data_IF_900820479369
#
_entry.id   IF_900820479369
#
_cell.length_a   1.000
_cell.length_b   1.000
_cell.length_c   1.000
_cell.angle_alpha   90.00
_cell.angle_beta   90.00
_cell.angle_gamma   90.00
#
_symmetry.space_group_name_H-M   'P 1'
#
loop_
_entity.id
_entity.type
_entity.pdbx_description
1 polymer ?
#
# COMPACT_ATOMS: atom_id res chain seq x y z
N UNK A 1 -6.58 14.75 30.61
CA UNK A 1 -7.47 13.84 30.01
C UNK A 1 -7.04 14.63 28.78
N UNK A 2 -6.81 15.97 28.47
CA UNK A 2 -6.60 16.21 26.76
C UNK A 2 -5.19 15.72 26.26
N UNK A 3 -3.88 15.42 27.45
CA UNK A 3 -2.83 15.31 26.90
C UNK A 3 -3.18 13.46 26.47
N UNK A 4 -3.67 12.84 26.76
CA UNK A 4 -4.05 11.18 26.22
C UNK A 4 -4.82 11.37 25.17
N UNK A 5 -5.64 12.61 24.81
CA UNK A 5 -6.48 12.50 23.54
C UNK A 5 -5.78 13.07 21.84
N UNK A 6 -5.06 14.19 22.74
CA UNK A 6 -3.81 14.14 21.73
C UNK A 6 -2.88 13.72 21.29
N UNK A 7 -2.18 12.45 22.26
CA UNK A 7 -1.27 11.53 22.17
C UNK A 7 -2.18 10.60 20.78
N UNK A 8 -3.40 10.06 21.16
CA UNK A 8 -3.98 9.01 20.50
C UNK A 8 -4.44 9.68 19.65
N UNK A 9 -4.79 10.79 19.07
CA UNK A 9 -5.25 11.60 18.08
C UNK A 9 -3.77 11.61 16.92
N UNK A 10 -2.59 11.74 17.40
CA UNK A 10 -1.22 12.20 16.94
C UNK A 10 -1.42 10.59 15.72
N UNK A 11 -1.17 9.85 16.81
CA UNK A 11 -0.83 8.68 16.70
C UNK A 11 -1.60 7.47 15.50
N UNK A 12 -3.11 8.19 15.70
CA UNK A 12 -4.17 7.69 14.94
C UNK A 12 -4.17 8.25 13.35
N UNK A 13 -3.88 9.97 13.33
CA UNK A 13 -3.64 10.62 12.56
C UNK A 13 -2.22 10.30 11.48
N UNK A 14 -1.18 9.71 12.46
CA UNK A 14 -0.61 9.35 11.68
C UNK A 14 -0.33 8.30 10.93
N UNK A 15 -0.51 7.19 11.19
CA UNK A 15 -0.62 5.98 11.11
C UNK A 15 -1.85 5.83 9.84
N UNK A 16 -2.69 7.03 10.05
CA UNK A 16 -4.13 6.50 8.84
C UNK A 16 -3.81 7.68 8.00
N UNK A 17 -2.58 8.93 8.22
CA UNK A 17 -2.14 9.49 6.77
C UNK A 17 -1.07 8.23 6.30
N UNK A 18 -0.47 7.93 7.03
CA UNK A 18 0.78 6.62 6.94
C UNK A 18 0.52 5.95 5.82
N UNK A 19 -0.31 4.71 6.05
CA UNK A 19 -1.17 3.82 4.89
C UNK A 19 -2.06 4.74 3.92
N UNK A 20 -2.17 5.94 3.99
CA UNK A 20 -2.68 6.34 2.65
C UNK A 20 -1.67 6.54 1.92
N UNK A 21 -0.90 7.00 2.20
CA UNK A 21 0.46 7.78 0.97
C UNK A 21 1.11 5.92 0.85
N UNK A 22 1.07 5.14 1.40
CA UNK A 22 1.84 4.21 1.16
C UNK A 22 1.92 3.33 -0.13
N UNK A 23 0.37 3.82 -0.16
CA UNK A 23 0.24 2.72 -1.97
C UNK A 23 -1.16 3.03 -2.29
N UNK A 24 -1.72 3.78 -3.04
CA UNK A 24 -2.74 5.05 -3.33
C UNK A 24 -3.70 4.21 -4.52
N UNK A 25 -3.07 2.69 -4.27
CA UNK A 25 -3.77 1.90 -5.25
C UNK A 25 -4.16 0.78 -4.56
N UNK A 26 -3.87 0.91 -3.40
CA UNK A 26 -4.76 -0.84 -2.64
C UNK A 26 -5.76 -0.08 -1.87
N UNK A 27 -6.87 -0.78 -1.58
CA UNK A 27 -8.07 -0.13 -1.14
C UNK A 27 -7.86 -1.03 0.23
N UNK A 28 -7.35 -1.89 0.68
CA UNK A 28 -7.09 -2.46 1.98
C UNK A 28 -6.59 -1.00 3.31
N UNK A 29 -5.51 -0.60 1.89
CA UNK A 29 -4.68 0.45 3.03
C UNK A 29 -5.79 1.70 3.20
N UNK A 30 -6.54 1.99 1.82
CA UNK A 30 -7.53 2.97 2.34
C UNK A 30 -8.80 3.07 3.02
N UNK A 31 -9.27 1.81 3.67
CA UNK A 31 -10.22 1.40 4.12
C UNK A 31 -9.54 1.17 5.76
N UNK A 32 -8.28 1.37 5.66
CA UNK A 32 -7.82 1.31 7.39
C UNK A 32 -7.30 2.66 7.68
N UNK A 33 -6.68 3.49 6.74
CA UNK A 33 -6.59 4.59 7.03
C UNK A 33 -7.75 5.54 7.22
N UNK A 34 -8.88 5.50 6.25
CA UNK A 34 -10.52 6.03 7.29
C UNK A 34 -11.26 5.39 8.12
N UNK A 35 -10.65 4.50 8.67
CA UNK A 35 -10.97 4.34 9.94
C UNK A 35 -10.37 5.05 11.19
N UNK A 36 -8.76 4.79 10.83
CA UNK A 36 -8.14 5.91 11.80
C UNK A 36 -8.32 7.26 11.67
N UNK A 37 -8.60 7.72 10.58
CA UNK A 37 -8.42 9.54 10.51
C UNK A 37 -9.79 9.67 10.92
N UNK A 38 -10.96 8.47 10.62
CA UNK A 38 -12.31 8.91 11.30
C UNK A 38 -12.36 8.87 13.40
N UNK A 39 -11.70 8.00 13.48
CA UNK A 39 -11.56 8.05 14.65
C UNK A 39 -10.54 9.25 15.54
N UNK A 40 -9.56 9.74 14.66
CA UNK A 40 -8.67 10.36 15.06
C UNK A 40 -9.35 12.16 14.96
N UNK A 41 -10.47 12.13 13.76
CA UNK A 41 -11.65 13.45 13.90
C UNK A 41 -12.40 13.36 15.14
N UNK A 42 -12.80 12.34 15.44
CA UNK A 42 -13.60 12.05 16.72
C UNK A 42 -13.20 12.41 18.08
N UNK A 43 -12.03 12.49 18.22
CA UNK A 43 -10.75 13.01 19.42
C UNK A 43 -11.30 14.65 19.06
N UNK A 44 -10.81 14.59 17.83
CA UNK A 44 -10.44 16.37 17.71
C UNK A 44 -11.85 17.03 17.39
N UNK A 45 -12.38 16.83 17.62
CA UNK A 45 -13.68 17.41 17.07
C UNK A 45 -15.08 17.11 17.92
N UNK A 46 -16.23 17.95 18.47
CA UNK A 46 -17.50 17.76 19.22
C UNK A 46 -18.69 17.31 18.28
N UNK A 47 -18.17 15.67 17.99
CA UNK A 47 -18.73 15.28 16.95
C UNK A 47 -20.49 14.26 17.29
N UNK A 48 -21.04 14.03 16.09
CA UNK A 48 -22.33 13.19 16.83
C UNK A 48 -21.43 11.69 16.86
N UNK A 49 -22.18 11.06 17.77
CA UNK A 49 -21.71 9.83 18.12
C UNK A 49 -21.76 8.89 17.00
N UNK A 50 -22.58 9.15 16.14
CA UNK A 50 -22.21 8.38 14.80
C UNK A 50 -21.20 8.35 13.99
N UNK A 51 -20.65 9.63 14.11
CA UNK A 51 -19.18 9.26 13.59
C UNK A 51 -17.67 8.61 13.78
N UNK A 52 -18.24 8.19 15.42
CA UNK A 52 -17.68 6.51 16.16
C UNK A 52 -17.74 5.06 15.54
N UNK A 53 -19.27 4.96 14.40
CA UNK A 53 -19.46 4.19 13.70
C UNK A 53 -18.95 3.85 12.60
N UNK A 54 -18.18 5.02 11.79
CA UNK A 54 -17.39 5.45 11.05
C UNK A 54 -16.28 4.58 10.83
N UNK A 55 -15.30 4.32 11.44
CA UNK A 55 -14.06 3.41 12.26
C UNK A 55 -14.48 2.24 11.75
N UNK A 56 -16.15 1.26 12.30
CA UNK A 56 -16.39 0.12 12.33
C UNK A 56 -16.55 -0.12 10.92
N UNK A 57 -17.32 0.72 10.33
CA UNK A 57 -17.72 0.23 8.57
C UNK A 57 -16.29 0.23 7.76
N UNK A 58 -15.26 1.08 8.20
CA UNK A 58 -14.17 1.32 7.82
C UNK A 58 -13.64 -0.11 7.76
N UNK A 59 -13.37 -0.65 9.13
CA UNK A 59 -12.87 -1.97 9.80
C UNK A 59 -13.46 -3.13 8.76
N UNK A 60 -15.30 -3.01 8.66
CA UNK A 60 -15.40 -4.20 8.07
C UNK A 60 -15.33 -4.17 6.30
N UNK A 61 -14.75 -3.00 5.66
CA UNK A 61 -14.12 -3.06 4.63
C UNK A 61 -13.23 -3.45 4.56
N UNK A 62 -12.18 -3.08 5.40
CA UNK A 62 -10.82 -3.68 5.42
C UNK A 62 -10.69 -5.18 5.70
N UNK A 63 -11.51 -5.42 6.41
CA UNK A 63 -11.46 -7.31 6.65
C UNK A 63 -11.76 -7.80 5.34
N UNK A 64 -13.00 -7.68 4.74
CA UNK A 64 -13.42 -7.87 3.19
C UNK A 64 -12.27 -7.89 2.19
N UNK A 65 -11.46 -7.14 2.62
CA UNK A 65 -10.18 -7.33 1.41
C UNK A 65 -9.32 -8.45 1.28
N UNK A 66 -9.80 -8.82 2.35
CA UNK A 66 -8.85 -10.15 2.74
C UNK A 66 -9.55 -11.82 2.46
N UNK A 67 -11.58 -11.46 1.99
CA UNK A 67 -12.42 -12.44 1.98
C UNK A 67 -12.41 -12.51 0.44
N UNK A 68 -13.20 -13.21 -0.53
CA UNK A 68 -13.36 -13.13 -1.71
C UNK A 68 -14.00 -12.55 -2.37
N UNK A 69 -13.93 -11.61 -3.59
CA UNK A 69 -14.05 -10.76 -4.38
C UNK A 69 -15.98 -10.56 -4.42
N UNK A 70 -16.75 -11.31 -3.56
CA UNK A 70 -18.11 -10.89 -3.80
C UNK A 70 -18.20 -10.01 -2.82
N UNK A 71 -17.12 -10.26 -1.23
CA UNK A 71 -17.93 -9.82 -0.40
C UNK A 71 -17.52 -8.20 -0.29
N UNK A 72 -16.25 -8.06 -0.99
CA UNK A 72 -16.21 -6.59 -1.56
C UNK A 72 -16.45 -5.73 -2.20
N UNK A 73 -17.09 -6.56 -3.19
CA UNK A 73 -18.42 -5.69 -3.83
C UNK A 73 -19.83 -5.36 -3.32
N UNK A 74 -19.77 -6.56 -2.44
CA UNK A 74 -20.99 -6.40 -1.06
C UNK A 74 -20.76 -5.08 -0.73
N UNK A 75 -19.71 -4.86 0.22
CA UNK A 75 -19.49 -4.08 0.99
C UNK A 75 -19.10 -2.51 0.14
N UNK A 76 -19.04 -2.60 -1.03
CA UNK A 76 -18.92 -1.07 -1.73
C UNK A 76 -20.55 -0.65 -2.08
N UNK A 77 -21.39 -1.59 -1.93
CA UNK A 77 -22.40 -1.45 -2.50
C UNK A 77 -23.49 -0.93 -1.08
N UNK A 78 -23.01 -1.49 0.34
CA UNK A 78 -23.55 -1.82 1.68
C UNK A 78 -23.31 0.07 1.86
N UNK A 79 -22.47 0.19 1.79
CA UNK A 79 -21.15 1.01 2.74
C UNK A 79 -21.70 2.13 3.13
N UNK A 80 -22.26 2.85 2.13
CA UNK A 80 -23.05 4.21 1.77
C UNK A 80 -24.62 3.74 2.47
N UNK A 81 -25.26 3.31 2.34
CA UNK A 81 -26.93 2.82 2.65
C UNK A 81 -26.37 2.41 4.22
N UNK A 82 -25.34 1.82 4.75
CA UNK A 82 -24.53 1.66 5.80
C UNK A 82 -24.39 3.08 7.05
N UNK A 83 -23.34 3.70 6.43
CA UNK A 83 -23.64 5.37 7.02
C UNK A 83 -24.56 5.81 7.73
N UNK A 84 -25.65 5.67 6.52
CA UNK A 84 -26.92 6.48 6.21
C UNK A 84 -27.93 5.75 7.39
N UNK A 85 -27.46 4.38 7.54
CA UNK A 85 -28.60 4.01 8.89
C UNK A 85 -28.00 4.30 9.95
N UNK A 86 -26.63 4.19 10.21
CA UNK A 86 -25.82 4.32 11.65
C UNK A 86 -26.11 5.29 11.91
N UNK A 87 -26.67 6.71 11.08
CA UNK A 87 -27.07 8.07 11.75
C UNK A 87 -27.85 8.12 12.21
N UNK A 88 -28.67 7.01 11.98
CA UNK A 88 -30.30 7.04 12.69
C UNK A 88 -30.07 5.94 13.66
N UNK A 89 -29.56 4.90 13.59
CA UNK A 89 -29.28 3.68 14.58
C UNK A 89 -27.67 3.75 14.88
N UNK A 90 -26.64 3.81 15.22
CA UNK A 90 -25.03 3.71 15.37
C UNK A 90 -25.00 2.26 15.64
N UNK A 91 -25.75 1.41 16.44
CA UNK A 91 -25.46 0.33 16.64
C UNK A 91 -25.60 -0.96 15.64
N UNK A 92 -26.34 -0.40 14.29
CA UNK A 92 -26.64 -0.83 13.52
C UNK A 92 -25.04 -1.66 12.14
N UNK A 93 -23.95 -0.93 12.73
CA UNK A 93 -22.58 -1.48 11.98
C UNK A 93 -22.40 -2.44 13.11
N UNK A 94 -22.56 -3.14 13.88
CA UNK A 94 -22.26 -3.99 15.05
C UNK A 94 -22.42 -5.38 13.85
N UNK A 95 -23.44 -5.54 13.47
CA UNK A 95 -24.08 -6.89 12.96
C UNK A 95 -23.36 -6.88 11.41
N UNK A 96 -23.15 -6.44 10.78
CA UNK A 96 -21.78 -6.81 9.59
C UNK A 96 -20.21 -6.50 10.10
N UNK A 97 -20.39 -6.19 11.18
CA UNK A 97 -18.73 -6.26 12.01
C UNK A 97 -18.46 -7.68 12.56
N UNK A 98 -19.98 -7.92 12.94
CA UNK A 98 -20.03 -9.34 13.28
C UNK A 98 -19.68 -10.73 12.44
N UNK A 99 -20.65 -10.23 11.46
CA UNK A 99 -20.75 -11.28 10.34
C UNK A 99 -19.52 -11.35 9.76
N UNK A 100 -18.56 -10.12 9.22
CA UNK A 100 -17.52 -10.06 8.54
C UNK A 100 -15.92 -10.73 9.14
N UNK A 101 -16.52 -10.57 10.98
CA UNK A 101 -15.24 -11.29 11.75
C UNK A 101 -15.64 -12.86 11.79
N UNK A 102 -16.88 -13.15 12.01
CA UNK A 102 -16.89 -14.78 12.12
C UNK A 102 -16.44 -15.11 10.27
N UNK A 103 -16.70 -14.46 9.26
CA UNK A 103 -16.72 -15.22 8.18
C UNK A 103 -14.77 -15.18 8.05
N UNK A 104 -14.23 -13.86 8.77
CA UNK A 104 -12.71 -14.01 8.49
C UNK A 104 -12.32 -15.20 9.59
N UNK A 105 -12.73 -15.60 10.47
CA UNK A 105 -12.23 -16.37 11.98
C UNK A 105 -12.69 -17.84 11.02
N UNK A 106 -13.20 -18.36 10.68
CA UNK A 106 -13.65 -19.54 9.66
C UNK A 106 -12.31 -19.81 8.72
N UNK A 107 -11.82 -18.92 7.96
CA UNK A 107 -11.22 -18.79 7.04
C UNK A 107 -9.40 -18.70 7.86
N UNK A 108 -9.61 -18.05 8.72
CA UNK A 108 -7.99 -17.69 9.05
C UNK A 108 -8.16 -17.46 10.53
N UNK A 109 -7.22 -18.47 11.32
CA UNK A 109 -6.89 -18.54 12.55
C UNK A 109 -5.92 -17.32 12.73
N UNK A 110 -5.89 -15.90 12.77
CA UNK A 110 -4.61 -15.31 13.24
C UNK A 110 -5.33 -13.80 13.82
N UNK A 111 -3.77 -13.33 14.53
CA UNK A 111 -4.24 -12.23 15.33
C UNK A 111 -4.86 -11.05 14.97
N UNK A 112 -5.01 -10.92 13.54
CA UNK A 112 -6.26 -9.98 12.67
C UNK A 112 -7.32 -9.98 13.35
N UNK A 113 -7.94 -11.53 13.77
CA UNK A 113 -9.38 -11.99 14.30
C UNK A 113 -9.13 -11.54 15.80
N UNK A 114 -8.06 -11.62 16.53
CA UNK A 114 -8.19 -11.46 18.14
C UNK A 114 -8.39 -9.73 18.02
N UNK A 115 -7.84 -8.74 17.17
CA UNK A 115 -7.72 -7.84 17.09
C UNK A 115 -8.84 -7.04 16.70
N UNK A 116 -9.46 -7.60 15.77
CA UNK A 116 -10.71 -7.47 15.26
C UNK A 116 -12.19 -7.87 16.02
N UNK A 117 -11.86 -8.74 16.90
CA UNK A 117 -13.07 -9.18 17.87
C UNK A 117 -12.76 -8.04 19.40
N UNK A 118 -11.54 -8.06 19.73
CA UNK A 118 -11.94 -6.54 21.02
C UNK A 118 -12.22 -5.55 20.59
N UNK A 119 -11.91 -4.94 19.16
CA UNK A 119 -12.36 -3.55 17.92
C UNK A 119 -13.84 -4.09 18.34
N UNK A 120 -14.85 -5.00 17.70
CA UNK A 120 -16.19 -5.54 18.23
C UNK A 120 -16.50 -5.28 19.14
N UNK A 121 -15.68 -5.66 20.54
CA UNK A 121 -16.67 -6.09 21.81
C UNK A 121 -16.34 -4.10 22.02
N UNK A 122 -15.20 -3.48 22.01
CA UNK A 122 -15.28 -2.62 22.28
C UNK A 122 -16.37 -1.30 21.78
N UNK A 123 -16.27 -1.53 20.06
CA UNK A 123 -17.42 -0.89 19.46
C UNK A 123 -18.82 -1.34 19.70
N UNK A 124 -19.21 -2.31 20.19
CA UNK A 124 -20.27 -2.79 20.93
C UNK A 124 -21.02 -2.34 22.32
N UNK A 125 -19.78 -2.24 23.47
CA UNK A 125 -19.97 -1.13 24.35
C UNK A 125 -19.81 0.20 24.21
N UNK A 126 -19.55 0.84 23.25
CA UNK A 126 -19.69 2.04 23.12
C UNK A 126 -21.19 2.84 22.49
N UNK A 127 -21.77 1.74 21.72
CA UNK A 127 -22.61 2.51 21.14
C UNK A 127 -23.68 1.61 21.21
N UNK A 128 -24.54 0.89 22.52
CA UNK A 128 -24.82 0.46 23.46
C UNK A 128 -24.80 1.07 24.71
N UNK A 129 -23.97 2.02 25.24
CA UNK A 129 -23.87 2.76 26.19
C UNK A 129 -23.30 1.82 27.58
N UNK A 130 -22.91 1.11 27.45
CA UNK A 130 -22.61 0.11 28.45
C UNK A 130 -21.41 0.59 29.65
N UNK A 131 -20.63 0.98 29.08
CA UNK A 131 -19.40 1.30 29.81
C UNK A 131 -19.06 2.96 29.68
N UNK A 132 -18.62 3.81 30.87
CA UNK A 132 -17.96 5.31 30.65
C UNK A 132 -17.22 5.62 29.32
N UNK A 133 -17.80 6.34 28.44
CA UNK A 133 -17.29 6.59 27.40
C UNK A 133 -15.68 6.89 26.66
N UNK A 134 -15.09 7.36 27.85
CA UNK A 134 -13.43 7.81 27.96
C UNK A 134 -12.75 6.99 27.74
N UNK A 135 -12.93 5.49 28.65
CA UNK A 135 -12.14 4.37 28.75
C UNK A 135 -12.40 3.50 27.70
N UNK A 136 -13.13 3.38 26.98
CA UNK A 136 -13.78 2.81 25.86
C UNK A 136 -13.22 3.48 24.59
N UNK A 137 -13.51 4.60 24.49
CA UNK A 137 -12.73 5.43 23.24
C UNK A 137 -11.26 5.31 23.05
N UNK A 138 -11.10 5.28 24.42
CA UNK A 138 -9.19 4.73 24.40
C UNK A 138 -8.95 3.24 23.72
N UNK A 139 -9.84 2.54 24.77
CA UNK A 139 -9.67 0.70 24.17
C UNK A 139 -9.50 0.90 22.71
N UNK A 140 -10.59 1.40 22.19
CA UNK A 140 -11.21 1.12 20.36
C UNK A 140 -10.12 1.69 19.75
N UNK A 141 -9.42 2.72 20.40
CA UNK A 141 -8.21 3.27 19.64
C UNK A 141 -6.86 2.35 19.70
N UNK A 142 -6.50 1.83 21.23
CA UNK A 142 -5.67 0.53 20.91
C UNK A 142 -5.90 -0.56 20.00
N UNK A 143 -7.14 -0.94 19.65
CA UNK A 143 -7.56 -2.26 18.91
C UNK A 143 -6.98 -1.25 17.46
N UNK A 144 -7.73 0.05 17.23
CA UNK A 144 -7.50 0.33 15.70
C UNK A 144 -6.12 0.27 15.20
N UNK A 145 -5.01 0.80 16.55
CA UNK A 145 -3.79 1.18 16.13
C UNK A 145 -3.35 0.07 15.88
N UNK A 146 -3.20 -1.16 16.70
CA UNK A 146 -2.42 -2.86 16.54
C UNK A 146 -3.16 -3.00 15.03
N UNK A 147 -4.55 -2.95 14.48
CA UNK A 147 -4.80 -3.25 13.59
C UNK A 147 -4.24 -2.58 12.22
N UNK A 148 -3.95 -1.42 12.28
CA UNK A 148 -3.03 -0.50 11.56
C UNK A 148 -1.97 -0.84 11.18
N UNK A 149 -1.22 -1.21 12.02
CA UNK A 149 0.13 -1.89 12.46
C UNK A 149 0.30 -3.02 11.69
N UNK A 150 -0.98 -3.92 11.87
CA UNK A 150 -1.19 -5.46 11.72
C UNK A 150 -1.14 -5.46 9.99
N UNK A 151 -2.14 -4.45 9.18
CA UNK A 151 -2.46 -4.39 7.74
C UNK A 151 -0.78 -4.04 7.21
N UNK A 152 0.06 -2.75 8.18
CA UNK A 152 0.94 -2.45 7.24
C UNK A 152 2.07 -3.23 7.47
N UNK A 153 2.28 -4.40 8.26
CA UNK A 153 3.55 -5.49 8.65
C UNK A 153 3.05 -6.31 7.35
N UNK A 154 1.65 -6.37 7.25
CA UNK A 154 1.03 -7.55 6.37
C UNK A 154 1.22 -7.41 4.72
N UNK A 155 1.12 -6.01 4.57
CA UNK A 155 0.78 -5.32 3.16
C UNK A 155 2.67 -5.17 3.25
N UNK A 156 4.13 -5.22 3.81
CA UNK A 156 4.74 -4.76 3.54
C UNK A 156 5.96 -6.46 3.06
N UNK A 157 5.47 -7.11 4.12
CA UNK A 157 5.81 -8.64 4.38
C UNK A 157 5.25 -9.45 2.41
N UNK A 158 3.72 -8.43 1.87
CA UNK A 158 3.02 -9.19 0.72
C UNK A 158 3.88 -8.32 -0.14
N UNK A 159 4.64 -7.20 -0.11
CA UNK A 159 5.73 -6.56 -0.62
C UNK A 159 6.90 -7.01 -0.93
N UNK A 160 7.83 -8.08 0.12
CA UNK A 160 9.04 -8.40 0.41
C UNK A 160 9.64 -6.93 0.93
N UNK A 161 9.06 -6.03 1.45
CA UNK A 161 9.48 -4.64 1.81
C UNK A 161 9.91 -5.31 3.58
N UNK A 162 10.96 -4.23 3.95
CA UNK A 162 11.35 -4.01 5.32
C UNK A 162 10.34 -2.72 5.84
N UNK A 163 9.45 -3.39 6.63
CA UNK A 163 8.44 -1.75 6.98
C UNK A 163 9.13 -1.43 8.87
N UNK A 164 9.87 -1.95 9.57
CA UNK A 164 10.21 -1.41 10.58
C UNK A 164 11.02 0.06 10.55
N UNK A 165 11.89 0.07 9.75
CA UNK A 165 13.05 1.17 9.73
C UNK A 165 12.18 2.58 9.04
N UNK A 166 11.32 2.19 7.99
CA UNK A 166 10.45 2.78 7.19
C UNK A 166 9.01 3.90 8.27
N UNK A 167 8.37 2.97 9.29
CA UNK A 167 7.49 3.49 9.84
C UNK A 167 8.30 3.87 11.50
N UNK A 168 9.24 3.62 11.74
CA UNK A 168 10.14 4.53 13.12
C UNK A 168 10.70 5.43 12.67
N UNK A 169 11.18 5.65 11.36
CA UNK A 169 11.41 6.93 10.76
C UNK A 169 10.32 7.97 10.32
N UNK A 170 9.78 7.57 10.01
CA UNK A 170 8.07 8.57 9.83
C UNK A 170 7.66 8.62 11.09
N UNK A 171 7.10 7.89 11.94
CA UNK A 171 7.06 7.73 13.61
C UNK A 171 7.61 9.38 14.47
N UNK A 172 9.51 9.46 14.05
CA UNK A 172 9.84 10.02 15.25
C UNK A 172 10.17 11.35 14.27
N UNK A 173 9.85 11.96 13.09
CA UNK A 173 9.73 12.85 12.63
C UNK A 173 8.65 13.32 12.72
N UNK A 174 7.10 12.61 12.83
CA UNK A 174 5.87 13.10 12.72
C UNK A 174 6.08 13.32 14.80
N UNK A 175 6.16 13.01 15.26
CA UNK A 175 6.26 12.94 17.14
C UNK A 175 7.08 13.88 16.62
N UNK A 176 8.47 14.35 16.66
CA UNK A 176 8.99 15.57 16.76
C UNK A 176 8.61 16.73 16.44
N UNK A 177 8.23 16.77 15.25
CA UNK A 177 7.24 18.18 14.53
C UNK A 177 6.34 18.54 15.42
N UNK A 178 5.29 17.68 15.93
CA UNK A 178 4.18 17.26 16.47
C UNK A 178 4.28 18.18 18.00
N UNK A 179 5.28 17.29 18.61
CA UNK A 179 6.02 18.02 19.56
C UNK A 179 6.79 19.40 20.06
N UNK A 180 7.50 19.80 18.86
CA UNK A 180 7.50 21.27 18.77
C UNK A 180 6.56 22.13 18.42
N UNK A 181 5.99 21.93 17.41
CA UNK A 181 4.52 22.60 16.87
C UNK A 181 3.82 22.71 18.35
N UNK A 182 2.86 21.44 18.60
CA UNK A 182 1.97 21.40 19.10
C UNK A 182 2.31 21.59 21.22
N UNK A 183 3.78 21.26 21.12
CA UNK A 183 4.28 21.72 22.57
C UNK A 183 4.00 22.90 22.98
N UNK A 184 4.32 24.24 21.96
CA UNK A 184 4.51 25.36 21.98
C UNK A 184 3.31 26.22 22.05
N UNK A 185 1.84 25.11 21.61
CA UNK A 185 0.50 25.28 21.51
C UNK A 185 0.20 25.02 23.39
N UNK A 186 0.75 23.49 23.67
CA UNK A 186 0.19 23.09 24.59
C UNK A 186 1.05 24.30 26.22
N UNK A 187 1.93 25.01 25.60
CA UNK A 187 2.56 25.77 26.94
C UNK A 187 0.99 26.52 27.55
N UNK A 188 0.76 27.25 26.48
CA UNK A 188 -0.03 28.46 26.79
C UNK A 188 -1.82 27.77 26.44
N UNK A 189 -2.10 26.61 26.89
CA UNK A 189 -3.24 25.99 26.90
C UNK A 189 -4.07 26.41 27.33
N UNK A 190 -4.77 27.16 26.75
CA UNK A 190 -6.72 27.14 27.60
C UNK A 190 -7.59 26.33 27.11
N UNK A 191 -8.28 25.58 27.44
CA UNK A 191 -9.38 24.96 27.45
C UNK A 191 -10.04 25.15 26.06
N UNK A 192 -10.46 26.37 25.90
CA UNK A 192 -10.81 27.12 24.34
C UNK A 192 -9.94 26.76 23.35
N UNK A 193 -8.90 26.33 23.68
CA UNK A 193 -7.42 26.07 22.27
C UNK A 193 -7.27 25.06 22.52
N UNK A 194 -8.21 23.81 23.03
CA UNK A 194 -8.00 22.56 22.40
C UNK A 194 -8.03 22.04 21.13
N UNK A 195 -8.73 22.83 19.92
CA UNK A 195 -9.16 22.49 18.87
C UNK A 195 -7.76 23.46 18.26
N UNK A 196 -7.13 24.03 18.82
CA UNK A 196 -5.98 24.79 18.27
C UNK A 196 -4.62 24.07 18.32
N UNK A 197 -4.75 23.28 19.60
CA UNK A 197 -3.60 21.93 19.93
C UNK A 197 -3.39 20.93 18.53
N UNK A 198 -5.09 20.37 18.60
CA UNK A 198 -5.14 19.03 17.70
C UNK A 198 -4.71 19.57 16.03
N UNK A 199 -5.38 20.55 15.58
CA UNK A 199 -5.08 21.55 14.49
C UNK A 199 -3.39 21.72 14.36
N UNK A 200 -2.87 22.24 15.13
CA UNK A 200 -1.21 22.10 14.84
C UNK A 200 -0.76 20.56 14.82
N UNK A 201 -1.35 19.95 15.81
CA UNK A 201 -0.67 18.55 15.59
C UNK A 201 -0.90 17.92 14.49
N UNK A 202 -2.08 18.09 14.27
CA UNK A 202 -2.68 17.18 12.66
C UNK A 202 -1.92 18.17 11.40
N UNK A 203 -1.58 19.52 11.32
CA UNK A 203 -1.04 20.05 10.56
C UNK A 203 0.69 19.72 10.70
N UNK A 204 1.44 19.69 11.44
CA UNK A 204 2.71 19.12 11.58
C UNK A 204 3.10 17.82 11.29
N UNK A 205 1.78 16.75 11.67
CA UNK A 205 1.83 15.29 10.93
C UNK A 205 1.67 15.24 9.96
N UNK A 206 0.61 15.90 9.03
CA UNK A 206 0.38 15.80 7.99
C UNK A 206 1.73 16.62 7.16
N UNK A 207 2.13 17.55 7.34
CA UNK A 207 3.53 17.86 6.10
C UNK A 207 4.53 17.12 6.18
N UNK A 208 4.49 16.46 7.70
CA UNK A 208 5.59 15.66 7.14
C UNK A 208 5.14 14.14 6.13
N UNK A 209 4.35 13.96 6.78
CA UNK A 209 3.60 12.45 6.27
C UNK A 209 3.45 12.70 4.32
N UNK A 210 2.71 13.92 3.93
CA UNK A 210 2.58 14.06 2.55
C UNK A 210 3.85 14.84 1.77
N UNK A 211 5.03 14.81 2.58
CA UNK A 211 5.61 16.00 2.16
C UNK A 211 5.89 15.49 1.04
N UNK A 212 5.98 14.13 0.28
CA UNK A 212 6.26 13.88 -1.04
C UNK A 212 5.17 13.93 -1.94
N UNK A 213 3.60 13.82 -1.85
CA UNK A 213 2.78 14.44 -2.26
C UNK A 213 2.48 16.06 -2.73
N UNK A 214 2.51 16.50 -1.07
CA UNK A 214 3.13 18.16 -1.70
C UNK A 214 4.40 18.50 -2.49
N UNK A 215 5.16 18.33 -2.30
CA UNK A 215 6.45 18.50 -3.12
C UNK A 215 6.13 18.37 -4.54
N UNK A 216 5.45 16.97 -4.94
CA UNK A 216 4.92 16.91 -6.44
C UNK A 216 4.10 17.52 -7.23
N UNK A 217 3.11 18.39 -5.67
CA UNK A 217 2.12 19.54 -6.73
C UNK A 217 2.81 20.42 -6.74
N UNK A 218 3.60 21.11 -5.97
CA UNK A 218 4.53 22.35 -6.22
C UNK A 218 5.67 21.76 -7.69
N UNK A 219 6.19 21.05 -7.78
CA UNK A 219 7.22 20.95 -8.90
C UNK A 219 6.63 20.83 -9.96
N UNK A 220 5.30 20.61 -10.01
CA UNK A 220 4.78 20.66 -11.43
C UNK A 220 3.85 22.18 -11.64
N UNK A 221 4.10 23.14 -10.59
CA UNK A 221 3.78 24.33 -11.21
C UNK A 221 4.92 25.84 -11.34
N UNK A 222 6.31 24.86 -10.18
CA UNK A 222 7.00 25.52 -9.54
C UNK A 222 8.46 25.30 -10.96
N UNK A 223 8.44 24.01 -11.00
CA UNK A 223 9.95 23.33 -12.43
C UNK A 223 9.02 22.19 -12.97
N UNK A 224 7.97 22.79 -13.72
CA UNK A 224 7.41 21.47 -14.66
C UNK A 224 8.34 20.84 -15.30
N UNK A 225 9.74 21.53 -16.30
CA UNK A 225 10.64 20.24 -16.82
C UNK A 225 10.92 19.27 -16.08
N UNK A 226 11.40 19.25 -15.07
CA UNK A 226 11.90 18.09 -14.07
C UNK A 226 10.94 17.71 -12.69
N UNK A 227 9.90 18.08 -12.93
CA UNK A 227 8.79 17.15 -12.23
C UNK A 227 9.03 16.37 -12.03
N UNK A 228 9.00 15.60 -13.20
CA UNK A 228 8.74 13.72 -13.35
C UNK A 228 10.28 13.37 -12.80
N UNK A 229 11.48 13.66 -13.24
CA UNK A 229 12.89 13.51 -12.43
C UNK A 229 12.89 13.44 -10.68
N UNK A 230 12.51 14.81 -10.63
CA UNK A 230 12.48 15.04 -9.05
C UNK A 230 11.37 13.93 -8.14
N UNK A 231 10.31 13.49 -8.60
CA UNK A 231 10.04 13.17 -8.25
C UNK A 231 10.32 11.46 -8.17
N UNK A 232 10.37 10.75 -9.33
CA UNK A 232 11.65 9.54 -9.19
C UNK A 232 12.60 9.44 -8.26
N UNK A 233 13.35 10.64 -8.09
CA UNK A 233 14.66 10.67 -6.97
C UNK A 233 14.04 10.57 -5.60
N UNK A 234 13.32 11.13 -5.82
CA UNK A 234 12.64 11.12 -4.19
C UNK A 234 11.72 9.73 -4.03
N UNK A 235 11.26 9.23 -4.64
CA UNK A 235 10.46 8.43 -4.81
C UNK A 235 11.49 6.89 -4.01
N UNK A 236 12.74 7.10 -4.98
CA UNK A 236 14.23 6.23 -5.16
C UNK A 236 14.57 6.35 -3.66
N UNK A 237 14.84 7.44 -2.68
CA UNK A 237 15.29 7.82 -2.04
C UNK A 237 14.00 7.03 -0.52
N UNK A 238 12.72 7.40 -0.88
CA UNK A 238 11.89 6.80 0.17
C UNK A 238 11.88 5.40 0.18
N UNK A 239 12.22 4.69 -0.93
CA UNK A 239 12.01 3.27 -1.14
C UNK A 239 13.63 2.21 -0.05
N UNK A 240 14.40 3.26 0.03
CA UNK A 240 15.82 2.81 1.00
C UNK A 240 15.35 2.59 2.06
N UNK A 241 14.89 3.10 2.96
CA UNK A 241 14.58 2.44 4.53
C UNK A 241 13.28 0.92 4.32
N UNK A 242 12.94 0.70 2.68
CA UNK A 242 11.81 -0.28 3.25
C UNK A 242 12.84 -1.62 2.47
N UNK A 243 14.15 -1.28 1.78
CA UNK A 243 14.87 -2.14 1.48
C UNK A 243 14.86 -3.57 2.25
N UNK A 244 14.48 -4.90 1.94
CA UNK A 244 14.83 -5.94 3.02
C UNK A 244 16.11 -6.73 2.31
N UNK A 245 16.65 -7.57 3.15
CA UNK A 245 17.62 -8.12 2.76
C UNK A 245 17.54 -9.55 2.25
N UNK A 246 17.39 -10.07 1.24
CA UNK A 246 17.15 -11.78 0.50
C UNK A 246 17.29 -12.39 1.42
N UNK A 247 16.46 -13.10 2.01
CA UNK A 247 16.05 -14.27 2.65
C UNK A 247 16.40 -15.79 1.96
N UNK A 248 16.99 -16.57 3.22
CA UNK A 248 17.30 -17.60 2.62
C UNK A 248 16.06 -18.72 2.28
N UNK A 249 15.22 -18.41 2.71
CA UNK A 249 14.20 -18.92 2.40
C UNK A 249 13.00 -18.32 1.44
N UNK A 250 13.80 -17.47 0.59
CA UNK A 250 12.71 -16.56 -0.18
C UNK A 250 12.19 -16.91 -1.22
N UNK A 251 11.01 -17.35 -1.22
CA UNK A 251 9.77 -17.46 -2.02
C UNK A 251 10.48 -16.64 -3.61
N UNK A 252 11.31 -17.19 -4.28
CA UNK A 252 11.80 -16.44 -5.42
C UNK A 252 10.61 -16.25 -6.44
N UNK A 253 10.14 -16.68 -6.45
CA UNK A 253 8.93 -16.74 -8.05
C UNK A 253 8.30 -15.29 -7.61
N UNK A 254 7.49 -15.51 -6.37
CA UNK A 254 6.82 -14.19 -5.80
C UNK A 254 8.05 -13.21 -5.67
N UNK A 255 8.86 -13.28 -5.29
CA UNK A 255 9.93 -11.81 -5.43
C UNK A 255 10.23 -11.30 -6.74
N UNK A 256 10.44 -12.39 -7.86
CA UNK A 256 10.25 -12.11 -9.08
C UNK A 256 9.09 -11.06 -10.08
N UNK A 257 7.92 -12.07 -9.38
CA UNK A 257 6.74 -11.86 -9.97
C UNK A 257 6.27 -10.42 -9.30
N UNK A 258 6.77 -9.64 -8.75
CA UNK A 258 6.77 -8.26 -7.85
C UNK A 258 7.42 -7.55 -8.66
N UNK A 259 8.61 -7.97 -9.01
CA UNK A 259 9.61 -7.38 -9.69
C UNK A 259 9.26 -7.05 -10.65
N UNK A 260 8.85 -8.01 -11.41
CA UNK A 260 8.16 -7.85 -12.76
C UNK A 260 6.95 -6.52 -12.61
N UNK A 261 6.45 -6.75 -11.96
CA UNK A 261 4.93 -5.89 -11.47
C UNK A 261 5.40 -4.31 -11.44
N UNK A 262 6.58 -4.20 -10.50
CA UNK A 262 6.70 -3.18 -10.47
C UNK A 262 8.38 -2.20 -11.40
N UNK A 263 8.31 -3.38 -12.89
CA UNK A 263 9.28 -3.27 -14.19
C UNK A 263 9.41 -1.31 -14.07
N UNK A 264 8.46 -0.87 -14.52
CA UNK A 264 8.18 0.74 -15.04
C UNK A 264 8.84 1.78 -13.68
N UNK A 265 8.62 0.95 -12.62
CA UNK A 265 8.95 2.18 -11.26
C UNK A 265 10.77 1.67 -10.80
N UNK A 266 11.50 3.20 -10.64
CA UNK A 266 12.81 2.10 -10.51
C UNK A 266 12.94 2.12 -9.05
N UNK A 267 11.89 3.31 -8.11
CA UNK A 267 12.13 3.33 -7.03
C UNK A 267 11.26 2.32 -6.40
N UNK A 268 10.31 1.74 -6.65
CA UNK A 268 9.70 0.29 -6.24
C UNK A 268 10.74 -1.01 -6.06
N UNK A 269 11.43 -0.82 -7.49
CA UNK A 269 12.81 -1.84 -7.84
C UNK A 269 14.03 -1.60 -6.91
N UNK A 270 14.21 -0.88 -6.13
CA UNK A 270 15.17 -0.57 -5.06
C UNK A 270 14.89 -0.76 -3.88
N UNK A 271 13.28 -1.30 -3.60
CA UNK A 271 13.21 -1.84 -1.99
C UNK A 271 13.02 -3.76 -2.56
N UNK A 272 13.32 -4.04 -3.26
CA UNK A 272 13.07 -5.56 -4.17
C UNK A 272 14.42 -5.98 -3.43
N UNK A 273 14.36 -7.11 -2.85
CA UNK A 273 15.49 -8.19 -2.02
C UNK A 273 16.30 -8.41 -3.42
N UNK A 274 15.47 -8.87 -4.61
CA UNK A 274 16.67 -9.22 -5.93
C UNK A 274 17.52 -8.32 -5.79
N UNK A 275 17.56 -7.01 -5.29
CA UNK A 275 18.68 -6.08 -5.80
C UNK A 275 19.95 -6.53 -5.01
N UNK A 276 20.08 -7.56 -4.08
CA UNK A 276 21.48 -7.94 -3.65
C UNK A 276 21.55 -9.45 -4.06
N UNK A 277 21.09 -9.82 -5.34
CA UNK A 277 21.71 -11.10 -6.28
C UNK A 277 23.42 -10.76 -6.19
N UNK A 278 24.10 -11.98 -5.93
CA UNK A 278 25.29 -11.71 -6.55
C UNK A 278 25.73 -11.35 -7.65
N UNK A 279 24.97 -11.72 -8.71
CA UNK A 279 25.20 -11.58 -9.90
C UNK A 279 25.03 -10.16 -10.42
N UNK A 280 24.09 -9.72 -10.02
CA UNK A 280 24.38 -7.99 -9.77
C UNK A 280 25.83 -7.34 -9.30
N UNK A 281 25.97 -7.28 -8.12
CA UNK A 281 27.40 -7.17 -7.87
C UNK A 281 28.60 -7.19 -8.29
N UNK A 282 28.78 -8.77 -9.20
CA UNK A 282 29.27 -9.04 -10.19
C UNK A 282 29.68 -8.38 -11.51
N UNK A 283 28.12 -7.45 -11.69
CA UNK A 283 28.01 -6.87 -13.04
C UNK A 283 28.46 -5.59 -12.89
N UNK A 284 28.12 -5.01 -11.62
CA UNK A 284 28.67 -3.46 -11.62
C UNK A 284 30.23 -3.56 -11.35
N UNK A 285 30.44 -4.38 -10.22
CA UNK A 285 32.21 -4.62 -10.65
C UNK A 285 33.04 -4.82 -11.89
N UNK A 286 32.29 -5.70 -13.04
CA UNK A 286 33.10 -5.65 -13.94
C UNK A 286 32.68 -4.21 -14.53
N UNK A 287 32.00 -3.74 -14.86
CA UNK A 287 32.09 -2.14 -15.29
C UNK A 287 32.53 -1.32 -14.34
N UNK A 288 32.72 -1.14 -13.28
CA UNK A 288 33.18 -0.48 -12.64
C UNK A 288 32.18 0.76 -11.96
N UNK A 289 31.05 0.55 -12.15
CA UNK A 289 30.07 1.32 -11.21
C UNK A 289 30.11 1.29 -9.91
N UNK A 290 29.70 2.27 -9.42
CA UNK A 290 29.80 2.65 -8.35
C UNK A 290 28.54 1.67 -7.33
N UNK A 291 28.63 0.65 -6.34
CA UNK A 291 27.69 -0.01 -5.39
C UNK A 291 26.38 0.44 -4.68
N UNK A 292 25.94 1.34 -5.68
CA UNK A 292 24.75 2.23 -5.19
C UNK A 292 23.68 2.06 -5.42
N UNK A 293 22.23 2.02 -4.47
CA UNK A 293 20.98 0.94 -4.74
C UNK A 293 20.47 1.60 -6.15
N UNK A 294 20.62 2.45 -6.42
CA UNK A 294 20.42 2.82 -7.76
C UNK A 294 20.23 1.97 -8.97
N UNK A 295 21.66 1.88 -8.88
CA UNK A 295 22.76 1.00 -9.76
C UNK A 295 22.26 -0.31 -9.65
N UNK A 296 21.99 -0.65 -8.36
CA UNK A 296 21.76 -2.29 -8.38
C UNK A 296 20.05 -2.35 -8.75
N UNK A 297 19.36 -2.05 -8.92
CA UNK A 297 17.90 -1.38 -8.96
C UNK A 297 17.53 -1.37 -10.58
N UNK A 298 18.66 -0.52 -10.99
CA UNK A 298 18.95 -0.29 -12.93
C UNK A 298 19.03 -1.61 -13.23
N UNK A 299 20.40 -2.53 -12.96
CA UNK A 299 20.83 -3.60 -12.98
C UNK A 299 20.03 -4.97 -12.94
N UNK A 300 19.14 -4.82 -11.71
CA UNK A 300 17.84 -5.66 -11.62
C UNK A 300 17.12 -5.57 -12.69
N UNK A 301 16.88 -4.43 -13.17
CA UNK A 301 16.30 -4.45 -14.04
C UNK A 301 16.50 -4.53 -15.81
N UNK A 302 17.86 -4.76 -15.74
CA UNK A 302 18.75 -5.08 -17.06
C UNK A 302 18.30 -6.21 -16.96
N UNK A 303 18.40 -7.13 -15.91
CA UNK A 303 18.54 -8.59 -16.00
C UNK A 303 17.15 -9.30 -16.00
N UNK A 304 15.83 -8.54 -15.34
CA UNK A 304 14.82 -8.55 -15.91
C UNK A 304 14.63 -8.86 -16.84
N UNK A 305 14.67 -7.56 -17.94
CA UNK A 305 14.73 -7.60 -19.36
C UNK A 305 15.40 -8.83 -20.08
N UNK A 306 16.48 -9.11 -19.43
CA UNK A 306 17.48 -9.62 -20.30
C UNK A 306 16.63 -11.35 -20.46
N UNK A 307 15.75 -11.78 -19.35
CA UNK A 307 15.68 -12.84 -18.54
C UNK A 307 14.33 -13.06 -19.81
N UNK A 308 13.47 -11.58 -19.72
CA UNK A 308 12.28 -11.64 -20.62
C UNK A 308 12.83 -12.00 -22.37
N UNK A 309 13.83 -11.16 -22.43
CA UNK A 309 14.30 -11.66 -23.76
C UNK A 309 14.36 -13.19 -24.33
N UNK A 310 15.42 -13.60 -23.44
CA UNK A 310 15.50 -15.26 -23.46
C UNK A 310 14.17 -16.17 -23.67
N UNK A 311 12.67 -15.78 -23.38
CA UNK A 311 11.60 -16.37 -23.68
C UNK A 311 11.37 -16.00 -25.29
N UNK A 312 12.07 -15.21 -25.87
CA UNK A 312 11.48 -14.49 -27.46
C UNK A 312 12.19 -16.00 -28.59
N UNK A 313 10.94 -16.58 -29.05
CA UNK A 313 11.24 -17.22 -29.87
C UNK A 313 12.55 -17.04 -31.21
N UNK A 314 13.02 -17.83 -31.30
CA UNK A 314 14.39 -17.09 -31.86
C UNK A 314 13.47 -17.18 -34.00
N UNK A 315 12.48 -17.37 -33.63
CA UNK A 315 11.51 -17.09 -35.37
C UNK A 315 11.05 -15.65 -35.00
N UNK A 316 11.61 -14.69 -35.79
CA UNK A 316 10.80 -13.16 -36.23
C UNK A 316 10.91 -12.42 -35.35
N UNK A 317 10.25 -11.51 -35.66
CA UNK A 317 10.31 -10.34 -35.11
C UNK A 317 9.16 -9.87 -34.26
N UNK A 318 8.19 -10.44 -34.65
CA UNK A 318 6.57 -10.45 -33.77
C UNK A 318 5.93 -11.64 -34.18
N UNK A 319 5.34 -12.15 -33.25
CA UNK A 319 4.49 -13.75 -33.36
C UNK A 319 3.20 -14.12 -32.36
N UNK A 320 1.99 -14.91 -32.55
CA UNK A 320 1.30 -15.31 -31.85
C UNK A 320 0.93 -16.16 -31.95
N UNK A 321 2.09 -17.35 -32.01
CA UNK A 321 1.81 -18.54 -31.78
C UNK A 321 2.02 -19.17 -30.32
N UNK A 322 1.49 -20.27 -29.77
CA UNK A 322 1.32 -20.70 -28.34
C UNK A 322 3.51 -20.49 -27.64
N UNK A 323 4.12 -20.50 -28.94
CA UNK A 323 5.57 -20.24 -28.22
C UNK A 323 5.86 -19.00 -28.00
N UNK A 324 5.23 -18.03 -28.33
CA UNK A 324 5.21 -16.16 -28.29
C UNK A 324 4.64 -15.91 -26.67
N UNK A 325 3.99 -16.86 -26.55
CA UNK A 325 2.93 -16.58 -25.42
C UNK A 325 3.25 -15.56 -24.13
N UNK A 326 4.29 -16.19 -23.55
CA UNK A 326 5.46 -15.98 -22.00
C UNK A 326 5.60 -14.76 -22.18
N UNK A 327 6.61 -14.46 -23.47
CA UNK A 327 7.46 -13.38 -23.83
C UNK A 327 6.32 -12.47 -23.95
N UNK A 328 5.33 -11.87 -24.79
CA UNK A 328 4.50 -11.30 -25.69
C UNK A 328 3.64 -11.01 -24.17
N UNK A 329 3.05 -11.72 -22.77
CA UNK A 329 2.14 -11.41 -22.00
C UNK A 329 3.21 -10.77 -20.36
N UNK A 330 4.61 -11.02 -20.81
CA UNK A 330 5.40 -9.99 -20.11
C UNK A 330 6.17 -9.02 -20.59
N UNK A 331 6.56 -8.67 -22.02
CA UNK A 331 7.32 -7.92 -22.92
C UNK A 331 6.32 -6.59 -22.90
N UNK A 332 5.25 -7.16 -23.66
CA UNK A 332 4.19 -5.79 -23.74
C UNK A 332 3.55 -5.57 -22.85
N UNK A 333 2.87 -6.29 -21.31
CA UNK A 333 2.37 -5.49 -20.18
C UNK A 333 3.58 -5.30 -19.39
N UNK A 334 4.85 -5.62 -18.90
CA UNK A 334 5.90 -5.01 -18.18
C UNK A 334 6.50 -4.00 -18.77
N UNK A 335 6.82 -4.08 -19.63
CA UNK A 335 8.21 -3.43 -20.32
C UNK A 335 7.78 -2.40 -20.98
N UNK A 336 6.68 -2.73 -22.10
CA UNK A 336 6.09 -1.68 -23.19
C UNK A 336 4.96 -1.09 -22.19
N UNK A 337 4.85 -1.84 -21.00
CA UNK A 337 3.38 -0.76 -20.26
C UNK A 337 1.78 -1.31 -20.55
N UNK A 338 1.51 -2.13 -21.81
CA UNK A 338 0.23 -1.97 -21.99
C UNK A 338 -0.21 -3.15 -21.19
N UNK A 339 -1.69 -2.42 -20.80
CA UNK A 339 -2.85 -3.07 -20.37
C UNK A 339 -3.92 -3.37 -20.85
N UNK A 340 -4.22 -4.49 -21.38
CA UNK A 340 -5.28 -4.75 -22.54
C UNK A 340 -6.55 -4.42 -22.25
N UNK A 341 -7.33 -4.66 -21.15
CA UNK A 341 -8.02 -4.41 -20.20
C UNK A 341 -8.56 -2.87 -19.55
N UNK A 342 -7.46 -2.36 -19.41
CA UNK A 342 -7.91 -1.10 -18.63
C UNK A 342 -7.92 0.08 -19.72
N UNK A 343 -8.99 0.60 -19.38
CA UNK A 343 -9.60 2.21 -19.92
C UNK A 343 -8.79 2.87 -19.90
N UNK A 344 -7.46 2.99 -19.52
CA UNK A 344 -6.38 3.43 -19.16
C UNK A 344 -5.47 3.31 -20.30
N UNK A 345 -5.43 2.65 -21.46
CA UNK A 345 -4.51 2.34 -22.09
C UNK A 345 -4.47 3.19 -23.54
N UNK A 346 -3.90 4.37 -23.33
CA UNK A 346 -3.88 5.29 -24.54
C UNK A 346 -3.48 4.64 -26.33
N UNK A 347 -4.25 4.37 -26.90
CA UNK A 347 -3.50 3.54 -28.07
C UNK A 347 -3.07 4.17 -29.27
N UNK A 348 -2.91 5.46 -28.98
CA UNK A 348 -2.70 6.54 -30.29
C UNK A 348 -0.73 6.40 -30.07
N UNK A 349 -0.41 6.39 -29.16
CA UNK A 349 1.43 6.56 -28.92
C UNK A 349 1.80 5.07 -29.00
N UNK A 350 0.93 4.29 -29.51
CA UNK A 350 1.80 2.71 -29.85
C UNK A 350 3.01 2.75 -31.05
N UNK A 351 3.73 2.10 -30.59
CA UNK A 351 4.62 1.34 -31.40
C UNK A 351 3.87 0.46 -32.94
N UNK A 352 3.95 -0.03 -33.92
CA UNK A 352 3.30 -1.18 -35.03
C UNK A 352 3.26 -2.60 -34.55
N UNK A 353 4.24 -2.51 -33.74
CA UNK A 353 4.22 -4.24 -33.30
C UNK A 353 3.58 -4.24 -31.53
N UNK A 354 3.54 -3.23 -30.63
CA UNK A 354 2.97 -2.79 -29.60
C UNK A 354 1.29 -2.81 -30.27
N UNK A 355 0.65 -2.10 -31.23
CA UNK A 355 -0.68 -2.72 -31.77
C UNK A 355 -1.38 -3.68 -32.30
N UNK A 356 -0.12 -4.53 -32.94
CA UNK A 356 -0.63 -5.95 -33.23
C UNK A 356 -0.80 -6.81 -32.02
N UNK A 357 0.00 -6.90 -30.50
CA UNK A 357 -0.12 -6.88 -29.74
C UNK A 357 -1.00 -7.19 -29.13
N UNK A 358 -1.58 -5.74 -28.60
CA UNK A 358 -2.93 -5.04 -28.16
C UNK A 358 -4.09 -5.92 -28.88
N UNK A 359 -3.89 -6.01 -30.06
CA UNK A 359 -5.16 -6.03 -30.93
C UNK A 359 -5.37 -7.95 -30.55
N UNK A 360 -4.06 -8.47 -30.57
CA UNK A 360 -4.16 -10.15 -30.71
C UNK A 360 -4.79 -9.99 -29.02
N UNK A 361 -4.34 -9.48 -28.03
CA UNK A 361 -4.90 -9.41 -26.61
C UNK A 361 -6.64 -9.47 -26.08
N UNK A 362 -6.58 -8.18 -26.94
CA UNK A 362 -8.10 -7.91 -27.02
C UNK A 362 -9.06 -8.94 -27.67
N UNK A 363 -8.62 -9.44 -28.83
CA UNK A 363 -9.24 -10.52 -29.17
C UNK A 363 -9.68 -11.82 -29.30
N UNK A 364 -8.24 -12.39 -28.79
CA UNK A 364 -7.99 -13.67 -28.73
C UNK A 364 -7.61 -14.36 -27.35
N UNK A 365 -7.39 -13.20 -26.84
CA UNK A 365 -6.84 -13.59 -24.89
C UNK A 365 -7.90 -13.48 -24.12
N UNK A 366 -8.11 -14.29 -23.43
CA UNK A 366 -8.92 -13.80 -22.28
C UNK A 366 -8.24 -13.64 -21.18
N UNK A 367 -8.86 -12.37 -20.45
CA UNK A 367 -8.10 -11.83 -19.42
C UNK A 367 -7.29 -12.79 -18.27
N UNK A 368 -8.41 -13.88 -17.92
CA UNK A 368 -7.72 -14.98 -16.83
C UNK A 368 -6.61 -15.63 -17.51
N UNK A 369 -6.71 -16.27 -18.70
CA UNK A 369 -5.70 -16.57 -19.69
C UNK A 369 -4.57 -15.71 -19.52
N UNK A 370 -4.38 -14.61 -19.82
CA UNK A 370 -3.37 -13.48 -19.69
C UNK A 370 -2.71 -13.27 -18.78
N UNK A 371 -3.37 -13.48 -17.40
CA UNK A 371 -3.11 -13.44 -15.83
C UNK A 371 -2.33 -15.08 -15.83
N UNK A 372 -2.56 -16.69 -16.22
CA UNK A 372 -2.01 -17.60 -16.46
C UNK A 372 -0.54 -17.66 -16.90
N UNK A 373 -0.69 -17.28 -18.09
CA UNK A 373 0.47 -16.89 -18.60
C UNK A 373 1.58 -16.03 -18.23
N UNK A 374 1.22 -14.63 -17.58
CA UNK A 374 1.91 -14.11 -16.94
C UNK A 374 2.44 -14.91 -15.71
N UNK A 375 1.71 -15.27 -14.74
CA UNK A 375 2.49 -16.35 -13.77
C UNK A 375 3.00 -17.50 -14.04
N UNK A 376 2.77 -18.38 -15.37
CA UNK A 376 3.73 -18.99 -15.47
C UNK A 376 5.21 -18.13 -16.63
N UNK A 377 5.59 -17.25 -16.97
CA UNK A 377 6.56 -16.59 -17.45
C UNK A 377 7.32 -15.91 -16.47
N UNK A 378 6.55 -15.45 -15.29
CA UNK A 378 7.35 -15.05 -14.14
C UNK A 378 7.74 -16.29 -13.44
N UNK A 379 7.32 -17.56 -13.03
CA UNK A 379 8.29 -19.02 -12.92
C UNK A 379 9.30 -19.05 -13.83
N UNK A 380 9.06 -19.12 -15.30
CA UNK A 380 10.40 -18.81 -16.11
C UNK A 380 11.43 -18.45 -15.77
N UNK A 381 11.61 -17.07 -15.68
CA UNK A 381 12.26 -15.85 -15.33
C UNK A 381 12.76 -16.21 -13.90
N UNK A 382 12.03 -16.55 -12.97
CA UNK A 382 12.17 -16.84 -11.94
C UNK A 382 13.76 -17.92 -11.59
N UNK A 383 13.22 -18.87 -12.33
CA UNK A 383 13.90 -20.05 -12.55
C UNK A 383 15.32 -19.80 -12.90
N UNK A 384 15.25 -18.85 -14.35
CA UNK A 384 16.38 -18.65 -14.83
C UNK A 384 17.13 -17.31 -13.86
N UNK A 385 16.65 -16.71 -13.10
CA UNK A 385 17.70 -15.33 -11.97
C UNK A 385 17.96 -16.73 -10.95
N UNK A 386 17.57 -17.83 -10.62
CA UNK A 386 17.88 -19.04 -9.86
C UNK A 386 19.24 -19.58 -10.39
N UNK A 387 18.92 -19.49 -11.35
CA UNK A 387 20.39 -20.25 -12.34
C UNK A 387 21.65 -19.38 -12.26
N UNK A 388 21.17 -18.31 -12.36
CA UNK A 388 22.52 -17.64 -11.87
C UNK A 388 22.73 -17.00 -10.69
N UNK A 389 21.90 -17.23 -9.60
CA UNK A 389 22.49 -17.53 -8.20
C UNK A 389 23.43 -18.45 -8.37
N UNK A 390 23.43 -19.54 -8.84
CA UNK A 390 23.90 -20.79 -8.60
C UNK A 390 25.43 -21.03 -9.13
N UNK A 391 25.42 -19.95 -10.00
CA UNK A 391 26.75 -20.57 -11.31
C UNK A 391 27.47 -18.74 -10.98
#
# INVERSE_FOLDING_TARGET
MIGVSVVAFGLAWWLGLYLLVRDPRKPLLHRTAAGLLAYAAALALPVPPVVLALPAIAWTGAITCWLPERYDRWWRISAVPLVAAAWFFPPVVLLPLAFVLVLYLREHRTLVGAASLMFLLGSGAVLLNFVPAVWLVAAIGVDLMLFGVLVAVRDAFDEGEAIRADMVRSLLVSAGMAAVFGGQVALFLDDRLAPLLFGTVAAAVALQVLANPLAAVVDRVAVPEVADERAELREAADALPRRAPLAEDADFVKLTRRALSSYGDLGKLVASPLTELPVISRRLAARGAPDQPLERAAELKSLLWESIQRLKPKDGDFGTSDEWRHYNALYFYYVVGIRPYSRRTKREDLDPDARKALAWFVNQVPERTLHNWQNAGAKLVAADLSAQVEA
#
